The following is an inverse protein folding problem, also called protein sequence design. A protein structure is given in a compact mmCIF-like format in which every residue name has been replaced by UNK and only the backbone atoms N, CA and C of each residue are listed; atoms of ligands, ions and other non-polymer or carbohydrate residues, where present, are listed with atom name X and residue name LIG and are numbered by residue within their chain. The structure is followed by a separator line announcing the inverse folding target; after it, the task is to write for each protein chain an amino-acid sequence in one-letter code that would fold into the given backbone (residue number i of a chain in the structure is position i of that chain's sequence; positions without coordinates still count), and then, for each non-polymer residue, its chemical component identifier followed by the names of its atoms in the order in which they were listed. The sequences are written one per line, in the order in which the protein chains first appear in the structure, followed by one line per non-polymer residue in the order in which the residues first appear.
data_IF_393427127313
#
_entry.id   IF_393427127313
#
_cell.length_a   1.000
_cell.length_b   1.000
_cell.length_c   1.000
_cell.angle_alpha   90.00
_cell.angle_beta   90.00
_cell.angle_gamma   90.00
#
_symmetry.space_group_name_H-M   'P 1'
#
loop_
_entity.id
_entity.type
_entity.pdbx_description
1 polymer ?
#
# COMPACT_ATOMS: atom_id res chain seq x y z
N UNK A 1 30.51 30.73 -15.39
CA UNK A 1 28.84 30.94 -14.31
C UNK A 1 27.69 29.82 -15.36
N UNK A 2 27.67 28.47 -15.08
CA UNK A 2 26.38 28.25 -16.29
C UNK A 2 25.98 27.09 -15.14
N UNK A 3 26.47 26.68 -13.93
CA UNK A 3 25.91 25.92 -12.97
C UNK A 3 25.09 25.96 -12.50
N UNK A 4 23.99 27.19 -12.47
CA UNK A 4 23.32 27.91 -11.30
C UNK A 4 22.13 28.01 -11.68
N UNK A 5 21.53 27.76 -12.68
CA UNK A 5 20.32 27.54 -13.53
C UNK A 5 19.67 26.08 -14.26
N UNK A 6 20.47 24.90 -13.68
CA UNK A 6 19.43 24.08 -13.89
C UNK A 6 18.50 23.71 -13.06
N UNK A 7 18.29 24.27 -12.08
CA UNK A 7 17.50 24.26 -10.77
C UNK A 7 15.99 24.16 -11.07
N UNK A 8 15.31 23.77 -12.90
CA UNK A 8 14.24 23.88 -13.36
C UNK A 8 13.96 22.74 -12.50
N UNK A 9 12.58 23.22 -11.74
CA UNK A 9 11.69 21.86 -11.19
C UNK A 9 11.33 21.66 -12.39
N UNK A 10 11.41 19.96 -12.21
CA UNK A 10 11.19 19.22 -12.98
C UNK A 10 9.63 18.99 -12.59
N UNK A 11 9.14 19.64 -13.08
CA UNK A 11 7.28 19.55 -13.66
C UNK A 11 7.37 17.72 -13.49
N UNK A 12 6.59 17.38 -13.16
CA UNK A 12 6.96 16.00 -12.97
C UNK A 12 5.91 15.48 -14.40
N UNK A 13 6.73 15.03 -15.33
CA UNK A 13 6.11 14.50 -17.03
C UNK A 13 4.72 13.71 -16.39
N UNK A 14 4.01 13.59 -17.06
CA UNK A 14 2.25 13.14 -16.63
C UNK A 14 1.91 12.12 -15.99
N UNK A 15 3.15 10.95 -16.11
CA UNK A 15 3.31 9.59 -16.19
C UNK A 15 3.74 9.58 -14.51
N UNK A 16 4.47 10.40 -14.14
CA UNK A 16 4.92 10.18 -12.74
C UNK A 16 4.04 10.56 -11.36
N UNK A 17 2.95 11.21 -11.66
CA UNK A 17 2.09 11.21 -10.74
C UNK A 17 1.55 10.14 -10.52
N UNK A 18 1.06 9.25 -11.93
CA UNK A 18 0.04 8.18 -11.24
C UNK A 18 0.87 6.77 -10.70
N UNK A 19 2.47 7.12 -10.78
CA UNK A 19 3.33 6.22 -10.41
C UNK A 19 3.34 7.01 -8.57
N UNK A 20 3.51 7.99 -8.00
CA UNK A 20 3.63 8.21 -6.67
C UNK A 20 1.87 7.58 -5.81
N UNK A 21 1.12 7.99 -6.74
CA UNK A 21 -0.55 7.93 -6.69
C UNK A 21 -0.10 5.95 -6.18
N UNK A 22 0.41 5.19 -7.57
CA UNK A 22 -0.05 4.11 -6.86
C UNK A 22 1.13 3.78 -5.58
N UNK A 23 2.03 4.06 -5.44
CA UNK A 23 2.66 3.77 -4.59
C UNK A 23 2.25 3.98 -3.11
N UNK A 24 1.78 5.62 -2.97
CA UNK A 24 0.88 5.79 -1.81
C UNK A 24 -0.24 4.84 -1.60
N UNK A 25 -1.01 4.19 -2.56
CA UNK A 25 -1.86 3.59 -2.54
C UNK A 25 -1.70 1.75 -1.99
N UNK A 26 -0.77 1.18 -3.02
CA UNK A 26 -0.01 0.45 -2.27
C UNK A 26 0.64 0.12 -0.71
N UNK A 27 1.47 1.34 -0.37
CA UNK A 27 1.81 1.37 1.30
C UNK A 27 0.88 1.37 1.76
N UNK A 28 -0.31 2.25 1.90
CA UNK A 28 -1.41 2.54 2.58
C UNK A 28 -2.40 1.46 2.72
N UNK A 29 -2.38 0.48 1.47
CA UNK A 29 -3.21 -0.79 1.82
C UNK A 29 -2.51 -1.50 2.35
N UNK A 30 -1.66 -1.73 1.70
CA UNK A 30 -0.23 -3.11 2.76
C UNK A 30 -0.60 -2.88 4.28
N UNK A 31 -0.34 -1.91 4.71
CA UNK A 31 0.04 -1.51 6.06
C UNK A 31 -1.42 -1.77 6.35
N UNK A 32 -2.71 -1.09 5.72
CA UNK A 32 -3.88 -1.51 6.64
C UNK A 32 -4.27 -2.51 6.24
N UNK A 33 -4.29 -4.05 5.31
CA UNK A 33 -4.16 -5.16 5.42
C UNK A 33 -3.72 -6.14 6.22
N UNK A 34 -2.35 -5.45 6.68
CA UNK A 34 -1.53 -5.81 7.48
C UNK A 34 -1.80 -5.74 9.34
N UNK A 35 -2.51 -4.58 9.60
CA UNK A 35 -3.06 -4.41 10.96
C UNK A 35 -4.33 -4.83 10.92
N UNK A 36 -5.27 -4.14 10.08
CA UNK A 36 -6.65 -4.28 9.94
C UNK A 36 -7.17 -5.46 10.96
N UNK A 37 -7.05 -7.31 9.99
CA UNK A 37 -7.19 -8.08 10.81
C UNK A 37 -6.84 -8.74 11.95
N UNK A 38 -6.13 -7.90 12.84
CA UNK A 38 -5.19 -8.36 14.12
C UNK A 38 -6.80 -7.12 14.89
N UNK A 39 -7.06 -6.24 14.58
CA UNK A 39 -7.98 -4.99 15.19
C UNK A 39 -9.73 -5.45 15.62
N UNK A 40 -10.08 -5.12 16.74
CA UNK A 40 -11.70 -5.56 17.11
C UNK A 40 -12.16 -4.82 15.87
N UNK A 41 -12.10 -3.97 15.18
CA UNK A 41 -12.69 -3.56 14.09
C UNK A 41 -13.21 -4.34 13.14
N UNK A 42 -12.27 -5.25 13.03
CA UNK A 42 -12.42 -6.25 11.38
C UNK A 42 -13.12 -7.46 12.36
N UNK A 43 -13.78 -7.40 13.88
CA UNK A 43 -14.77 -8.38 13.94
C UNK A 43 -15.90 -7.76 14.37
N UNK A 44 -15.30 -6.29 14.23
CA UNK A 44 -17.07 -5.70 14.18
C UNK A 44 -17.48 -5.28 12.94
N UNK A 45 -18.26 -6.22 12.52
CA UNK A 45 -18.80 -5.93 11.12
C UNK A 45 -20.00 -6.67 11.01
N UNK A 46 -21.14 -5.89 9.95
CA UNK A 46 -22.45 -6.12 10.01
C UNK A 46 -22.70 -7.34 9.19
N UNK A 47 -21.53 -7.74 8.15
CA UNK A 47 -21.45 -9.11 7.62
C UNK A 47 -21.26 -10.22 8.09
N UNK A 48 -20.34 -9.94 9.27
CA UNK A 48 -20.03 -11.09 10.19
C UNK A 48 -20.97 -11.35 11.23
N UNK A 49 -21.97 -10.15 10.97
CA UNK A 49 -23.23 -10.92 11.95
C UNK A 49 -24.53 -11.55 10.84
N UNK A 50 -24.49 -10.94 9.96
CA UNK A 50 -25.42 -11.51 9.27
C UNK A 50 -25.19 -12.71 8.39
N UNK A 51 -24.52 -12.95 8.39
CA UNK A 51 -23.55 -14.42 7.88
C UNK A 51 -22.61 -15.15 9.21
N UNK A 52 -22.84 -16.55 9.38
CA UNK A 52 -22.56 -17.23 10.28
C UNK A 52 -20.80 -17.94 9.78
N UNK A 53 -21.45 -18.44 8.17
CA UNK A 53 -19.81 -19.10 8.07
C UNK A 53 -19.12 -17.58 7.39
N UNK A 54 -19.73 -16.89 6.95
CA UNK A 54 -18.55 -15.74 6.87
C UNK A 54 -17.63 -15.36 7.75
N UNK A 55 -17.97 -15.22 9.39
CA UNK A 55 -17.67 -15.64 10.81
C UNK A 55 -16.46 -15.96 10.82
N UNK A 56 -16.68 -17.46 10.72
CA UNK A 56 -15.98 -18.62 10.83
C UNK A 56 -14.65 -18.78 10.06
N UNK A 57 -14.95 -18.23 8.76
CA UNK A 57 -13.25 -17.95 8.08
C UNK A 57 -12.84 -16.92 8.26
N UNK A 58 -13.44 -15.62 8.32
CA UNK A 58 -12.54 -14.30 8.70
C UNK A 58 -12.24 -13.98 9.81
N UNK A 59 -13.15 -15.05 11.29
CA UNK A 59 -12.15 -14.54 12.41
C UNK A 59 -11.03 -15.73 12.39
N UNK A 60 -11.29 -16.73 11.55
CA UNK A 60 -10.14 -17.66 11.90
C UNK A 60 -8.37 -17.15 11.45
N UNK A 61 -7.60 -17.63 12.38
CA UNK A 61 -6.17 -16.71 12.23
C UNK A 61 -5.38 -17.17 10.96
N UNK A 62 -5.69 -18.00 10.44
CA UNK A 62 -5.34 -18.68 9.19
C UNK A 62 -5.79 -17.70 8.19
N UNK A 63 -6.94 -16.95 7.86
CA UNK A 63 -7.52 -16.09 7.52
C UNK A 63 -6.82 -14.72 7.02
N UNK A 64 -7.00 -14.33 8.44
CA UNK A 64 -5.91 -13.25 8.92
C UNK A 64 -4.57 -13.40 8.69
N UNK A 65 -3.61 -14.41 8.84
CA UNK A 65 -3.02 -14.72 8.09
C UNK A 65 -2.44 -14.65 7.11
N UNK A 66 -2.72 -14.83 6.23
CA UNK A 66 -3.44 -14.72 4.54
C UNK A 66 -3.49 -13.22 4.13
N UNK A 67 -4.61 -12.67 4.77
CA UNK A 67 -4.51 -11.34 4.04
C UNK A 67 -3.32 -10.75 4.52
N UNK A 68 -2.41 -10.83 5.83
CA UNK A 68 -1.03 -9.74 6.55
C UNK A 68 -0.39 -10.25 5.40
N UNK A 69 -0.61 -11.47 5.00
CA UNK A 69 0.58 -11.95 3.99
C UNK A 69 0.30 -11.26 2.49
N UNK A 70 -0.70 -10.71 1.88
CA UNK A 70 -1.64 -10.08 0.96
C UNK A 70 -1.15 -8.59 1.49
N UNK A 71 -0.85 -7.79 2.50
CA UNK A 71 -1.25 -6.82 2.98
C UNK A 71 0.77 -6.64 2.57
N UNK A 72 1.33 -7.11 3.34
CA UNK A 72 3.28 -7.40 2.98
C UNK A 72 3.40 -7.29 1.56
N UNK A 73 2.84 -8.46 0.77
CA UNK A 73 3.05 -8.24 -1.00
C UNK A 73 3.03 -6.75 -1.39
N UNK A 74 1.84 -6.16 -1.00
CA UNK A 74 1.13 -4.79 -1.17
C UNK A 74 1.82 -3.85 -0.40
N UNK A 75 2.92 -3.98 0.53
CA UNK A 75 3.29 -3.42 1.42
C UNK A 75 5.35 -3.03 0.73
N UNK A 76 5.71 -4.10 -0.29
CA UNK A 76 6.80 -4.31 -0.98
C UNK A 76 6.36 -4.09 -2.40
N UNK A 77 5.36 -4.12 -2.98
CA UNK A 77 5.12 -3.26 -3.66
C UNK A 77 5.37 -1.67 -4.02
N UNK A 78 4.75 -1.12 -2.93
CA UNK A 78 4.77 0.48 -2.93
C UNK A 78 6.14 0.69 -2.22
N UNK A 79 6.86 0.05 -1.72
CA UNK A 79 8.28 -0.06 -0.95
C UNK A 79 9.01 0.38 -2.84
N UNK A 80 9.18 -0.96 -3.63
CA UNK A 80 9.93 -1.12 -4.75
C UNK A 80 9.38 0.69 -5.87
N UNK A 81 8.01 0.78 -5.96
CA UNK A 81 7.83 2.04 -6.42
C UNK A 81 8.08 3.24 -6.27
N UNK A 82 8.05 2.92 -4.90
CA UNK A 82 8.84 4.77 -3.80
C UNK A 82 9.86 4.28 -4.39
N UNK A 83 10.76 3.96 -4.16
CA UNK A 83 12.55 3.36 -4.54
C UNK A 83 12.73 3.75 -5.90
N UNK A 84 11.71 3.69 -6.71
CA UNK A 84 12.40 3.69 -8.12
C UNK A 84 12.08 5.76 -8.54
N UNK A 85 11.08 5.82 -7.32
CA UNK A 85 10.85 7.57 -7.88
C UNK A 85 11.86 8.16 -7.26
N UNK A 86 12.62 7.72 -6.00
CA UNK A 86 13.54 8.51 -4.97
C UNK A 86 15.13 8.06 -5.99
N UNK A 87 14.97 7.39 -6.56
CA UNK A 87 16.14 7.15 -7.59
C UNK A 87 16.17 7.80 -8.45
N UNK A 88 16.67 9.19 -9.07
CA UNK A 88 16.78 9.68 -10.63
C UNK A 88 17.50 9.22 -11.06
N UNK A 89 17.39 8.22 -12.13
CA UNK A 89 17.78 7.16 -12.86
C UNK A 89 19.73 8.14 -12.83
N UNK A 90 20.56 7.49 -12.86
CA UNK A 90 21.87 7.80 -13.02
C UNK A 90 22.15 8.32 -13.99
N UNK A 91 22.76 9.91 -14.42
CA UNK A 91 23.30 10.31 -15.54
C UNK A 91 23.91 9.65 -16.98
#
# INVERSE_FOLDING_TARGET
MKKALSATTSVPRRREWGDIVLAVYFLAGGIFLLIVPWTKWWERNLFLYLIPFLRMVFLHTFFRGAVSILGLILLTMGIVEAMRLYSPAKP
#
